data_IF_812658259189
#
_entry.id   IF_812658259189
#
_cell.length_a   1.000
_cell.length_b   1.000
_cell.length_c   1.000
_cell.angle_alpha   90.00
_cell.angle_beta   90.00
_cell.angle_gamma   90.00
#
_symmetry.space_group_name_H-M   'P 1'
#
loop_
_entity.id
_entity.type
_entity.pdbx_description
1 polymer ?
#
# COMPACT_ATOMS: atom_id res chain seq x y z
N UNK A 1 28.04 -12.18 -10.56
CA UNK A 1 27.78 -11.48 -9.70
C UNK A 1 27.03 -10.32 -9.62
N UNK A 2 25.74 -10.21 -8.65
CA UNK A 2 25.27 -8.93 -9.09
C UNK A 2 25.96 -7.86 -8.52
N UNK A 3 26.26 -7.14 -9.16
CA UNK A 3 26.59 -5.64 -8.38
C UNK A 3 26.24 -4.53 -7.89
N UNK A 4 26.23 -4.21 -6.64
CA UNK A 4 25.42 -3.51 -5.62
C UNK A 4 25.64 -2.15 -6.36
N UNK A 5 24.23 -1.42 -6.53
CA UNK A 5 24.16 -0.09 -6.97
C UNK A 5 23.96 0.82 -6.22
N UNK A 6 23.27 0.76 -4.95
CA UNK A 6 22.84 1.02 -3.85
C UNK A 6 23.12 0.52 -2.81
N UNK A 7 23.03 1.88 -1.82
CA UNK A 7 23.25 0.94 0.02
C UNK A 7 22.19 0.36 0.60
N UNK A 8 21.02 0.69 -0.39
CA UNK A 8 19.85 -0.55 0.63
C UNK A 8 19.44 -1.49 -0.10
N UNK A 9 19.99 -2.09 0.88
CA UNK A 9 19.81 -4.20 0.38
C UNK A 9 18.66 -4.75 0.88
N UNK A 10 18.08 -6.01 -0.06
CA UNK A 10 16.55 -6.51 1.23
C UNK A 10 16.92 -7.49 -0.18
N UNK A 11 16.11 -8.97 0.44
CA UNK A 11 16.20 -10.07 -0.15
C UNK A 11 14.94 -10.23 -0.90
N UNK A 12 15.50 -10.64 -1.60
CA UNK A 12 14.00 -10.91 -2.94
C UNK A 12 12.91 -11.00 -2.62
N UNK A 13 13.14 -12.37 -2.08
CA UNK A 13 11.91 -12.81 -1.09
C UNK A 13 11.52 -12.96 -0.11
N UNK A 14 10.70 -12.16 1.01
CA UNK A 14 10.32 -11.82 1.81
C UNK A 14 8.91 -11.17 2.44
N UNK A 15 8.88 -10.89 3.61
CA UNK A 15 8.05 -9.94 4.19
C UNK A 15 7.91 -9.27 5.53
N UNK A 16 7.66 -7.95 5.54
CA UNK A 16 7.68 -7.09 6.90
C UNK A 16 8.33 -6.53 6.77
N UNK A 17 9.73 -5.98 6.19
CA UNK A 17 10.92 -5.68 5.90
C UNK A 17 12.05 -6.58 6.63
N UNK A 18 11.77 -7.90 7.21
CA UNK A 18 12.77 -8.74 7.28
C UNK A 18 13.93 -8.99 6.64
N UNK A 19 15.40 -8.35 7.42
CA UNK A 19 16.42 -8.63 6.39
C UNK A 19 16.90 -7.57 5.37
N UNK A 20 16.27 -6.46 5.55
CA UNK A 20 16.27 -5.19 4.92
C UNK A 20 17.90 -4.94 5.85
N UNK A 21 18.69 -4.21 4.96
CA UNK A 21 20.43 -3.60 5.29
C UNK A 21 20.32 -2.06 4.50
N UNK A 22 20.45 -0.93 5.58
CA UNK A 22 20.53 0.06 5.29
C UNK A 22 22.30 0.42 5.56
N UNK A 23 22.78 0.96 4.41
CA UNK A 23 23.97 1.02 4.35
C UNK A 23 25.06 -0.04 4.09
N UNK A 24 24.43 -0.96 3.79
CA UNK A 24 25.02 -2.04 3.60
C UNK A 24 26.47 -1.73 2.63
N UNK A 25 27.49 -2.58 3.16
CA UNK A 25 29.36 -2.72 2.70
C UNK A 25 29.05 -2.94 0.95
N UNK A 26 30.22 -2.16 1.06
CA UNK A 26 30.78 -2.70 -0.51
C UNK A 26 30.34 -4.73 -0.58
N UNK A 27 31.27 -5.26 0.24
CA UNK A 27 31.17 -6.49 0.19
C UNK A 27 30.21 -7.75 0.38
N UNK A 28 29.41 -6.88 0.50
CA UNK A 28 28.12 -7.88 0.91
C UNK A 28 27.42 -8.92 -0.15
N UNK A 29 27.38 -10.18 0.54
CA UNK A 29 27.15 -11.17 -0.51
C UNK A 29 25.52 -11.07 -1.12
N UNK A 30 25.65 -10.92 -2.24
CA UNK A 30 24.61 -10.23 -3.22
C UNK A 30 23.51 -11.66 -3.70
N UNK A 31 23.78 -12.84 -3.18
CA UNK A 31 22.74 -14.03 -3.50
C UNK A 31 21.20 -14.11 -3.07
N UNK A 32 20.89 -13.71 -3.60
CA UNK A 32 19.39 -14.30 -3.19
C UNK A 32 18.65 -12.57 -2.80
N UNK A 33 19.90 -11.62 -3.07
CA UNK A 33 19.23 -9.71 -2.45
C UNK A 33 19.02 -9.43 -3.95
N UNK A 34 18.65 -8.07 -3.34
CA UNK A 34 18.29 -7.02 -4.70
C UNK A 34 19.33 -5.51 -3.30
N UNK A 35 19.46 -4.92 -4.48
CA UNK A 35 19.91 -3.23 -4.25
C UNK A 35 18.76 -2.31 -4.64
N UNK A 36 18.23 -1.20 -3.85
CA UNK A 36 17.29 -0.37 -3.98
C UNK A 36 18.15 0.89 -3.42
N UNK A 37 17.44 2.28 -4.28
CA UNK A 37 17.68 3.28 -4.22
C UNK A 37 17.03 3.60 -2.63
N UNK A 38 17.41 4.57 -1.38
CA UNK A 38 17.23 4.55 -0.55
C UNK A 38 16.31 5.90 -0.74
N UNK A 39 15.26 6.62 -0.58
CA UNK A 39 14.62 7.44 -0.76
C UNK A 39 14.08 7.89 0.55
N UNK A 40 14.09 9.24 0.55
CA UNK A 40 13.91 10.52 1.86
C UNK A 40 12.07 10.71 1.32
N UNK A 41 11.18 10.37 2.28
CA UNK A 41 9.97 10.90 1.85
C UNK A 41 9.13 10.31 2.88
N UNK A 42 7.80 10.68 2.56
CA UNK A 42 6.50 10.06 3.48
C UNK A 42 5.74 8.82 2.93
N UNK A 43 6.04 7.49 3.75
CA UNK A 43 5.30 6.28 3.28
C UNK A 43 3.95 6.52 3.37
N UNK A 44 3.64 6.10 2.23
CA UNK A 44 2.01 5.73 2.16
C UNK A 44 1.79 3.98 1.94
N UNK A 45 0.69 3.70 2.38
CA UNK A 45 -0.26 2.78 1.84
C UNK A 45 -1.25 3.23 1.08
N UNK A 46 -1.50 2.61 -0.48
CA UNK A 46 -3.20 3.41 -1.46
C UNK A 46 -3.67 2.10 -1.28
N UNK A 47 -4.77 1.53 -0.61
CA UNK A 47 -5.89 1.43 -0.78
C UNK A 47 -6.44 1.43 -1.94
N UNK A 48 -6.69 0.50 -2.77
CA UNK A 48 -7.69 -0.03 -3.84
C UNK A 48 -8.55 -0.44 -4.24
N UNK A 49 -9.76 0.11 -5.11
CA UNK A 49 -10.88 -1.21 -4.84
C UNK A 49 -11.19 -1.41 -6.84
N UNK A 50 -10.91 -2.05 -7.23
CA UNK A 50 -11.29 -2.22 -9.00
C UNK A 50 -12.38 -2.91 -9.51
N UNK A 51 -13.32 -2.38 -10.52
CA UNK A 51 -14.39 -2.90 -10.63
C UNK A 51 -13.95 -4.83 -11.68
N UNK A 52 -15.09 -5.28 -12.27
CA UNK A 52 -14.91 -6.47 -13.28
C UNK A 52 -14.10 -5.98 -14.20
N UNK A 53 -13.89 -5.11 -14.83
CA UNK A 53 -13.49 -4.65 -15.72
C UNK A 53 -11.85 -3.78 -15.63
N UNK A 54 -11.13 -3.76 -14.55
CA UNK A 54 -9.85 -3.28 -13.66
C UNK A 54 -9.90 -2.16 -13.70
N UNK A 55 -11.02 -1.39 -13.67
CA UNK A 55 -11.28 -0.04 -13.42
C UNK A 55 -11.38 0.73 -11.87
N UNK A 56 -10.05 1.32 -11.40
CA UNK A 56 -9.87 1.98 -10.01
C UNK A 56 -11.22 2.59 -9.43
N UNK A 57 -12.36 1.81 -8.58
CA UNK A 57 -13.79 2.81 -8.33
C UNK A 57 -13.13 3.51 -6.80
N UNK A 58 -11.76 3.11 -6.11
CA UNK A 58 -11.88 3.71 -4.89
C UNK A 58 -10.30 3.86 -5.12
N UNK A 59 -9.33 4.96 -4.58
CA UNK A 59 -8.26 4.81 -5.04
C UNK A 59 -7.48 5.80 -3.52
N UNK A 60 -7.21 5.05 -2.19
CA UNK A 60 -7.44 5.78 -1.23
C UNK A 60 -6.07 6.02 -0.72
N UNK A 61 -4.86 6.89 -0.82
CA UNK A 61 -3.73 7.25 0.23
C UNK A 61 -3.95 6.80 0.99
N UNK A 62 -3.58 6.43 1.73
CA UNK A 62 -3.54 6.78 3.85
C UNK A 62 -2.02 6.83 3.82
N UNK A 63 -1.64 7.96 4.86
CA UNK A 63 -0.49 7.93 5.05
C UNK A 63 0.07 7.43 6.36
N UNK A 64 1.33 6.39 6.77
CA UNK A 64 1.44 5.67 7.76
C UNK A 64 2.03 6.45 8.67
N UNK A 65 1.39 6.75 9.92
CA UNK A 65 1.78 7.10 11.05
C UNK A 65 1.93 5.67 11.98
N UNK A 66 3.13 5.92 12.19
CA UNK A 66 3.54 4.47 13.48
C UNK A 66 3.40 4.03 12.99
N UNK A 67 4.81 3.24 12.69
CA UNK A 67 5.31 1.81 12.54
C UNK A 67 5.75 0.84 13.55
N UNK A 68 5.16 -0.37 13.41
CA UNK A 68 6.25 -1.25 14.70
C UNK A 68 5.93 -2.43 13.54
N UNK A 69 7.26 -3.36 13.46
CA UNK A 69 7.18 -4.35 13.02
C UNK A 69 6.85 -4.34 11.07
N UNK A 70 7.41 -3.41 10.82
CA UNK A 70 6.58 -3.44 9.34
C UNK A 70 4.58 -3.21 8.92
N UNK A 71 4.38 -2.84 10.11
CA UNK A 71 3.32 -2.90 10.17
C UNK A 71 2.46 -1.50 10.46
N UNK A 72 1.79 -0.48 10.21
CA UNK A 72 0.94 0.54 10.50
C UNK A 72 0.19 0.86 11.83
N UNK A 73 0.63 1.10 12.61
CA UNK A 73 -0.56 1.13 13.93
C UNK A 73 -1.46 2.35 14.07
N UNK A 74 -0.93 3.51 12.92
CA UNK A 74 -1.83 4.27 12.82
C UNK A 74 -2.00 4.84 11.80
N UNK A 75 -2.75 5.97 11.17
CA UNK A 75 -2.85 5.87 9.38
C UNK A 75 -3.80 7.10 9.62
N UNK A 76 -4.30 7.65 7.94
CA UNK A 76 -4.92 8.82 8.11
C UNK A 76 -5.22 9.03 6.39
N UNK A 77 -6.12 8.68 6.30
CA UNK A 77 -6.60 9.05 4.76
C UNK A 77 -6.70 10.35 4.23
N UNK A 78 -5.59 10.54 3.20
CA UNK A 78 -5.45 11.77 2.81
C UNK A 78 -5.97 11.86 1.21
N UNK A 79 -5.88 13.19 0.77
CA UNK A 79 -6.00 13.28 -0.64
C UNK A 79 -5.02 13.75 -1.65
N UNK A 80 -4.59 12.68 -2.26
CA UNK A 80 -3.22 12.90 -2.66
C UNK A 80 -3.66 12.87 -4.45
N UNK A 81 -3.43 13.93 -5.34
CA UNK A 81 -3.94 14.07 -6.67
C UNK A 81 -2.90 13.12 -7.72
N UNK A 82 -1.55 13.52 -6.86
CA UNK A 82 -0.16 12.97 -7.50
C UNK A 82 -0.07 11.61 -7.18
N UNK A 83 -0.41 11.03 -6.14
CA UNK A 83 -0.51 9.79 -6.11
C UNK A 83 -1.84 9.09 -6.85
N UNK A 84 -2.68 9.68 -6.63
CA UNK A 84 -4.05 8.56 -7.03
C UNK A 84 -4.27 8.91 -8.59
N UNK A 85 -2.93 9.67 -9.41
CA UNK A 85 -3.04 9.58 -11.20
C UNK A 85 -2.02 8.46 -11.10
N UNK A 86 -1.37 8.45 -10.35
CA UNK A 86 0.28 7.39 -10.60
C UNK A 86 -0.43 5.90 -10.68
N UNK A 87 -0.88 5.73 -9.47
CA UNK A 87 -1.98 4.38 -9.28
C UNK A 87 -3.08 4.27 -9.99
N UNK A 88 -3.57 5.07 -10.43
CA UNK A 88 -4.48 4.91 -11.93
C UNK A 88 -3.71 4.85 -13.27
N UNK A 89 -2.68 5.16 -13.22
CA UNK A 89 -1.81 4.90 -14.70
C UNK A 89 -1.42 3.12 -14.31
N UNK A 90 -1.24 2.78 -13.13
CA UNK A 90 -1.27 1.49 -13.05
C UNK A 90 -2.23 0.18 -13.55
N UNK A 91 -3.22 0.39 -12.37
CA UNK A 91 -4.16 0.15 -13.01
C UNK A 91 -4.70 -0.16 -14.36
N UNK A 92 -4.76 1.06 -15.10
CA UNK A 92 -4.78 0.95 -16.01
C UNK A 92 -4.16 -0.20 -17.51
N UNK A 93 -3.09 -0.31 -16.73
CA UNK A 93 -2.11 -1.30 -16.85
C UNK A 93 -2.35 -2.48 -17.12
N UNK A 94 -2.20 -3.06 -15.56
CA UNK A 94 -2.49 -4.35 -15.40
C UNK A 94 -4.07 -4.68 -14.95
N UNK A 95 -4.81 -3.94 -14.67
CA UNK A 95 -6.28 -4.06 -14.97
C UNK A 95 -6.50 -4.98 -14.03
N UNK A 96 -6.25 -4.46 -12.47
CA UNK A 96 -6.44 -5.53 -10.86
C UNK A 96 -7.84 -5.52 -11.17
N UNK A 97 -8.51 -6.57 -10.17
CA UNK A 97 -9.71 -6.91 -10.25
C UNK A 97 -10.11 -6.70 -8.49
N UNK A 98 -10.70 -6.29 -7.92
CA UNK A 98 -11.59 -6.33 -6.22
C UNK A 98 -10.21 -5.76 -5.57
N UNK A 99 -10.04 -5.98 -4.30
CA UNK A 99 -9.10 -5.06 -3.65
C UNK A 99 -7.61 -5.08 -3.98
N UNK A 100 -6.75 -4.14 -4.21
CA UNK A 100 -5.17 -4.34 -4.38
C UNK A 100 -4.68 -2.93 -3.19
N UNK A 101 -3.58 -3.08 -2.59
CA UNK A 101 -2.93 -2.27 -1.88
C UNK A 101 -1.58 -2.24 -2.71
N UNK A 102 -1.19 -0.69 -2.46
CA UNK A 102 0.22 -0.53 -2.89
C UNK A 102 0.54 0.28 -1.92
N UNK A 103 2.22 -0.22 -2.02
CA UNK A 103 2.96 1.03 -1.15
C UNK A 103 4.13 1.74 -1.70
N UNK A 104 4.38 3.10 -1.46
CA UNK A 104 4.76 4.03 -2.15
C UNK A 104 5.59 5.15 -0.82
N UNK A 105 6.70 5.74 -1.59
CA UNK A 105 7.22 6.41 -0.47
C UNK A 105 6.89 7.77 -1.69
N UNK A 106 6.36 8.94 -1.16
CA UNK A 106 6.59 10.31 -1.69
C UNK A 106 7.75 11.08 -1.62
N UNK A 107 8.57 11.85 -1.99
CA UNK A 107 9.67 12.46 -1.91
C UNK A 107 9.21 13.84 -1.24
N UNK A 108 10.31 14.90 -0.76
CA UNK A 108 9.84 16.24 -1.14
C UNK A 108 9.69 16.89 -2.09
N UNK A 109 10.43 16.51 -3.29
CA UNK A 109 9.76 17.01 -4.30
C UNK A 109 9.09 16.44 -5.49
N UNK A 110 7.65 15.90 -4.69
CA UNK A 110 6.66 14.98 -5.14
C UNK A 110 6.79 14.44 -5.80
N UNK A 111 8.11 13.90 -5.83
CA UNK A 111 8.11 12.19 -7.12
C UNK A 111 7.61 11.07 -5.96
N UNK A 112 6.41 10.31 -6.63
CA UNK A 112 5.87 8.56 -6.12
C UNK A 112 7.18 7.78 -6.72
N UNK A 113 7.48 6.82 -6.19
CA UNK A 113 8.63 5.72 -6.09
C UNK A 113 7.46 4.75 -4.94
N UNK A 114 6.94 3.85 -6.27
CA UNK A 114 6.48 2.84 -5.40
C UNK A 114 7.43 1.44 -5.19
N UNK A 115 7.00 0.97 -4.02
CA UNK A 115 7.56 0.16 -3.36
C UNK A 115 7.30 -1.93 -3.42
N UNK A 116 5.90 -1.87 -3.34
CA UNK A 116 5.39 -2.98 -3.70
C UNK A 116 4.00 -2.86 -3.96
N UNK A 117 3.33 -3.99 -4.34
CA UNK A 117 1.90 -3.96 -4.59
C UNK A 117 1.25 -5.47 -4.17
N UNK A 118 0.18 -5.40 -3.64
CA UNK A 118 -0.71 -6.42 -3.24
C UNK A 118 -1.63 -6.46 -3.33
N UNK A 119 -2.10 -7.75 -4.47
CA UNK A 119 -3.57 -7.73 -4.84
C UNK A 119 -4.24 -8.26 -3.52
N UNK A 120 -4.46 -7.99 -2.75
CA UNK A 120 -5.45 -8.47 -1.92
C UNK A 120 -5.92 -7.40 -0.87
N UNK A 121 -6.60 -7.66 0.20
CA UNK A 121 -6.54 -7.06 1.55
C UNK A 121 -5.60 -6.73 2.20
N UNK A 122 -5.35 -5.37 2.41
CA UNK A 122 -4.24 -5.55 3.59
C UNK A 122 -4.89 -4.75 4.77
N UNK A 123 -3.69 -5.44 6.07
CA UNK A 123 -4.07 -5.23 7.47
C UNK A 123 -4.84 -4.19 7.72
N UNK A 124 -4.18 -2.75 6.77
CA UNK A 124 -4.80 -1.55 7.83
C UNK A 124 -6.42 -1.29 6.81
N UNK A 125 -6.52 -2.03 5.74
CA UNK A 125 -7.37 -1.36 4.85
C UNK A 125 -9.29 -0.86 5.60
N UNK A 126 -9.43 -1.55 7.07
CA UNK A 126 -10.29 -1.24 7.60
C UNK A 126 -10.89 0.12 7.70
N UNK A 127 -9.19 1.19 7.88
CA UNK A 127 -9.45 2.50 8.02
C UNK A 127 -10.42 3.25 6.43
N UNK A 128 -9.60 2.37 5.25
CA UNK A 128 -10.08 2.53 3.86
C UNK A 128 -11.81 2.60 4.12
N UNK A 129 -12.31 1.26 4.38
CA UNK A 129 -13.77 0.89 4.81
C UNK A 129 -14.17 1.92 5.10
N UNK A 130 -13.67 2.66 7.00
CA UNK A 130 -14.25 3.51 7.51
C UNK A 130 -14.68 4.73 6.77
N UNK A 131 -13.63 5.18 6.07
CA UNK A 131 -13.52 5.93 5.12
C UNK A 131 -15.20 6.51 3.88
N UNK A 132 -14.89 5.13 3.52
CA UNK A 132 -15.71 4.91 2.01
C UNK A 132 -17.57 4.03 2.49
N UNK A 133 -17.29 2.60 2.13
CA UNK A 133 -17.52 1.83 2.67
C UNK A 133 -17.17 0.27 2.74
N UNK A 134 -17.86 -0.74 3.41
CA UNK A 134 -17.21 -2.22 3.46
C UNK A 134 -16.97 -2.95 1.56
N UNK A 135 -15.81 -3.00 1.64
CA UNK A 135 -15.30 -3.32 0.62
C UNK A 135 -15.25 -5.28 0.21
N UNK A 136 -15.41 -5.78 1.74
CA UNK A 136 -15.85 -6.99 1.36
C UNK A 136 -17.18 -7.01 0.52
N UNK A 137 -17.86 -6.43 1.58
CA UNK A 137 -19.69 -6.63 0.32
C UNK A 137 -19.75 -6.18 -0.53
N UNK A 138 -19.07 -4.62 -0.86
CA UNK A 138 -18.88 -4.28 -2.72
C UNK A 138 -18.40 -5.60 -3.49
N UNK A 139 -17.19 -6.11 -2.66
CA UNK A 139 -16.78 -7.53 -3.99
C UNK A 139 -17.98 -8.08 -3.98
N UNK A 140 -18.67 -8.79 -2.68
CA UNK A 140 -19.44 -9.86 -3.05
C UNK A 140 -20.80 -9.32 -3.90
N UNK A 141 -21.32 -8.02 -4.06
CA UNK A 141 -22.52 -7.80 -4.85
C UNK A 141 -22.04 -7.98 -5.80
N UNK A 142 -20.31 -6.66 -6.40
CA UNK A 142 -20.12 -6.55 -7.28
C UNK A 142 -19.98 -7.90 -8.36
N UNK A 143 -19.05 -8.76 -7.81
CA UNK A 143 -18.11 -10.09 -8.67
C UNK A 143 -19.12 -11.19 -8.41
N UNK A 144 -20.28 -11.52 -7.25
CA UNK A 144 -21.26 -12.51 -7.12
C UNK A 144 -22.60 -12.51 -8.05
N UNK A 145 -23.01 -11.17 -7.66
CA UNK A 145 -24.03 -10.56 -7.84
C UNK A 145 -24.52 -10.18 -8.80
N UNK A 146 -23.11 -9.29 -9.18
CA UNK A 146 -23.59 -8.40 -10.91
C UNK A 146 -23.90 -6.90 -10.36
N UNK A 147 -24.11 -6.34 -9.16
CA UNK A 147 -24.87 -5.35 -8.60
C UNK A 147 -23.26 -4.21 -9.68
N UNK A 148 -24.12 -3.01 -10.08
CA UNK A 148 -23.49 -2.10 -10.04
C UNK A 148 -22.83 -1.53 -8.91
N UNK A 149 -21.92 -0.99 -9.37
CA UNK A 149 -20.57 -0.06 -8.35
C UNK A 149 -21.74 1.33 -8.16
N UNK A 150 -21.85 1.83 -7.18
CA UNK A 150 -22.33 3.59 -6.97
C UNK A 150 -21.49 3.92 -5.70
N UNK A 151 -20.51 4.68 -6.01
CA UNK A 151 -19.56 5.10 -5.16
C UNK A 151 -19.64 5.73 -4.40
N UNK A 152 -19.38 5.84 -2.96
CA UNK A 152 -19.51 6.23 -1.88
C UNK A 152 -18.75 7.78 -1.53
N UNK A 153 -18.85 8.91 -1.19
CA UNK A 153 -18.39 9.71 -0.65
C UNK A 153 -17.11 9.46 0.33
N UNK A 154 -16.16 9.84 0.02
CA UNK A 154 -14.56 9.41 0.42
C UNK A 154 -14.47 11.02 1.66
N UNK A 155 -14.47 10.48 3.36
CA UNK A 155 -13.93 10.70 4.08
C UNK A 155 -12.96 10.79 4.54
N UNK A 156 -12.13 12.10 3.69
CA UNK A 156 -10.28 12.47 3.61
C UNK A 156 -10.41 12.85 5.08
N UNK A 157 -9.00 12.84 5.98
CA UNK A 157 -8.75 13.12 7.37
C UNK A 157 -9.11 12.63 7.80
N UNK A 158 -9.67 11.56 7.60
CA UNK A 158 -10.36 10.31 9.03
C UNK A 158 -8.93 9.36 9.39
N UNK A 159 -8.70 9.32 10.72
CA UNK A 159 -7.61 8.70 10.72
C UNK A 159 -7.76 7.67 11.93
N UNK A 160 -7.33 7.07 11.60
CA UNK A 160 -7.09 5.26 12.91
C UNK A 160 -6.01 5.44 13.50
N UNK A 161 -5.58 5.05 14.80
CA UNK A 161 -5.07 4.16 15.91
C UNK A 161 -5.56 3.17 16.31
N UNK A 162 -4.66 1.77 16.47
CA UNK A 162 -4.79 0.75 16.85
C UNK A 162 -4.06 0.76 18.18
N UNK A 163 -5.04 -0.19 19.24
CA UNK A 163 -4.66 -0.77 20.43
C UNK A 163 -5.02 -2.27 20.33
N UNK A 164 -4.22 -2.72 21.71
CA UNK A 164 -4.48 -3.61 22.06
C UNK A 164 -5.04 -3.83 23.17
N UNK A 165 -5.90 -4.81 23.75
CA UNK A 165 -7.03 -4.93 24.93
C UNK A 165 -6.55 -6.37 25.29
N UNK A 166 -6.72 -6.60 26.80
CA UNK A 166 -6.60 -7.95 27.68
C UNK A 166 -8.20 -8.39 27.97
N UNK A 167 -8.40 -9.57 27.04
CA UNK A 167 -9.76 -10.30 27.83
C UNK A 167 -8.84 -11.22 28.74
N UNK A 168 -9.92 -11.74 30.10
CA UNK A 168 -9.52 -12.28 31.21
C UNK A 168 -10.66 -12.94 31.23
N UNK A 169 -10.48 -14.64 31.04
CA UNK A 169 -11.21 -15.83 31.17
C UNK A 169 -11.24 -16.59 32.27
#
# INVERSE_FOLDING_TARGET
SLEKDFSLVKPRVGSGAKGVIFNASKDICMEGMLSQEYIKGEEYTVDVFCNQEGEPVYILPRLRLGIVDGKSTSGIIIKDEVIQKEVNRICQIVKFRGPVNFQCIKSKDGKVSFLEVNPRLSGGMILSFSASENWINLAIKHFVFGDKINPKQVKYGLGMHRYYSEIFF
#
